data_IF_857579752058
#
_entry.id   IF_857579752058
#
_cell.length_a   1.000
_cell.length_b   1.000
_cell.length_c   1.000
_cell.angle_alpha   90.00
_cell.angle_beta   90.00
_cell.angle_gamma   90.00
#
_symmetry.space_group_name_H-M   'P 1'
#
loop_
_entity.id
_entity.type
_entity.pdbx_description
1 polymer ?
#
# COMPACT_ATOMS: atom_id res chain seq x y z
N UNK A 1 -26.31 5.55 18.12
CA UNK A 1 -24.66 6.34 17.15
C UNK A 1 -24.78 5.33 15.86
N UNK A 2 -25.22 6.34 14.84
CA UNK A 2 -25.37 5.78 13.48
C UNK A 2 -24.10 5.13 13.00
N UNK A 3 -24.26 3.51 12.87
CA UNK A 3 -23.02 2.73 12.47
C UNK A 3 -23.38 2.78 11.13
N UNK A 4 -22.68 3.83 10.11
CA UNK A 4 -23.00 3.69 8.43
C UNK A 4 -21.22 3.09 8.34
N UNK A 5 -21.86 2.06 7.55
CA UNK A 5 -20.49 1.15 6.93
C UNK A 5 -19.97 1.59 5.79
N UNK A 6 -19.40 1.54 5.23
CA UNK A 6 -19.10 1.90 3.92
C UNK A 6 -18.81 0.74 3.37
N UNK A 7 -19.60 0.66 1.92
CA UNK A 7 -19.55 -0.21 0.67
C UNK A 7 -18.18 0.05 0.22
N UNK A 8 -17.40 -1.02 0.31
CA UNK A 8 -16.11 -1.15 -0.08
C UNK A 8 -16.06 -2.19 -1.42
N UNK A 9 -15.45 -1.83 -2.63
CA UNK A 9 -15.65 -2.63 -3.68
C UNK A 9 -14.15 -2.43 -4.43
N UNK A 10 -13.50 -3.07 -4.66
CA UNK A 10 -12.50 -3.46 -5.64
C UNK A 10 -12.45 -3.88 -6.64
N UNK A 11 -12.40 -2.95 -8.09
CA UNK A 11 -12.83 -3.39 -9.24
C UNK A 11 -12.02 -2.80 -10.03
N UNK A 12 -11.41 -4.43 -10.63
CA UNK A 12 -10.54 -4.04 -12.47
C UNK A 12 -11.57 -4.23 -13.42
N UNK A 13 -10.31 -4.02 -14.48
CA UNK A 13 -11.34 -3.61 -15.55
C UNK A 13 -11.38 -4.73 -16.27
N UNK A 14 -11.28 -6.22 -15.49
CA UNK A 14 -11.78 -7.77 -15.80
C UNK A 14 -13.36 -8.10 -14.90
N UNK A 15 -13.00 -8.09 -13.07
CA UNK A 15 -14.38 -7.80 -12.82
C UNK A 15 -13.94 -7.47 -11.37
N UNK A 16 -15.43 -7.28 -10.81
CA UNK A 16 -15.19 -6.98 -9.53
C UNK A 16 -14.26 -8.12 -8.41
N UNK A 17 -13.19 -7.97 -7.86
CA UNK A 17 -12.33 -8.85 -7.20
C UNK A 17 -12.59 -8.77 -5.44
N UNK A 18 -13.03 -7.69 -4.98
CA UNK A 18 -13.53 -7.87 -3.32
C UNK A 18 -14.94 -7.01 -2.99
N UNK A 19 -15.73 -7.17 -1.98
CA UNK A 19 -16.60 -6.36 -1.78
C UNK A 19 -17.05 -6.69 -0.31
N UNK A 20 -16.88 -5.45 0.16
CA UNK A 20 -17.35 -5.49 1.53
C UNK A 20 -17.62 -4.28 2.67
N UNK A 21 -18.34 -4.24 3.44
CA UNK A 21 -19.12 -3.58 4.37
C UNK A 21 -18.01 -3.29 5.44
N UNK A 22 -17.38 -2.07 5.50
CA UNK A 22 -16.27 -1.57 6.68
C UNK A 22 -16.42 -0.15 6.57
N UNK A 23 -15.38 -0.02 8.19
CA UNK A 23 -15.50 1.10 8.70
C UNK A 23 -14.64 1.98 8.03
N UNK A 24 -13.39 1.59 8.17
CA UNK A 24 -12.02 2.23 7.47
C UNK A 24 -11.59 1.57 6.88
N UNK A 25 -10.94 1.93 5.33
CA UNK A 25 -10.10 1.42 4.84
C UNK A 25 -8.52 2.30 5.33
N UNK A 26 -7.34 1.38 5.01
CA UNK A 26 -6.23 1.84 4.75
C UNK A 26 -5.28 1.66 3.72
N UNK A 27 -4.85 2.59 2.78
CA UNK A 27 -4.27 2.04 1.41
C UNK A 27 -2.36 2.51 1.15
N UNK A 28 -1.50 1.66 1.15
CA UNK A 28 -0.06 2.44 1.10
C UNK A 28 0.06 2.67 -0.39
N UNK A 29 0.59 3.94 -0.37
CA UNK A 29 0.72 4.73 -1.74
C UNK A 29 2.22 5.45 -1.55
N UNK A 30 2.67 5.47 -3.09
CA UNK A 30 4.31 5.70 -3.03
C UNK A 30 4.78 7.00 -1.89
N UNK A 31 3.51 7.88 -1.72
CA UNK A 31 3.45 8.78 -1.34
C UNK A 31 3.12 8.96 0.19
N UNK A 32 2.80 7.99 0.64
CA UNK A 32 2.12 7.99 2.06
C UNK A 32 1.36 6.66 2.11
N UNK A 33 0.00 6.93 3.55
CA UNK A 33 -0.99 6.15 3.54
C UNK A 33 -1.88 7.51 3.09
N UNK A 34 -2.76 6.58 2.65
CA UNK A 34 -4.06 6.86 2.20
C UNK A 34 -5.47 6.41 3.43
N UNK A 35 -5.77 6.97 4.16
CA UNK A 35 -7.01 6.50 4.93
C UNK A 35 -8.52 6.94 4.32
N UNK A 36 -9.65 6.34 4.19
CA UNK A 36 -10.78 6.62 3.54
C UNK A 36 -11.63 6.42 4.51
N UNK A 37 -12.68 7.35 4.50
CA UNK A 37 -13.25 7.53 5.99
C UNK A 37 -15.11 7.46 5.53
N UNK A 38 -15.89 7.09 6.48
CA UNK A 38 -17.47 6.90 6.25
C UNK A 38 -17.62 8.61 5.43
N UNK A 39 -18.63 8.76 4.03
CA UNK A 39 -18.58 9.75 3.28
C UNK A 39 -17.65 10.52 2.02
N UNK A 40 -17.17 9.32 1.93
CA UNK A 40 -15.62 10.05 1.19
C UNK A 40 -15.77 9.89 -0.29
N UNK A 41 -15.12 10.54 -0.77
CA UNK A 41 -15.13 10.38 -2.43
C UNK A 41 -14.18 8.83 -2.84
N UNK A 42 -14.99 8.54 -4.06
CA UNK A 42 -13.86 7.39 -5.11
C UNK A 42 -12.59 7.62 -5.03
N UNK A 43 -11.85 6.56 -4.48
CA UNK A 43 -10.52 7.02 -4.64
C UNK A 43 -9.94 5.77 -6.03
N UNK A 44 -9.68 6.19 -7.06
CA UNK A 44 -9.12 5.66 -7.94
C UNK A 44 -7.41 5.40 -7.57
N UNK A 45 -6.82 4.26 -7.96
CA UNK A 45 -5.22 3.95 -7.93
C UNK A 45 -5.24 2.46 -8.89
N UNK A 46 -4.14 2.90 -9.63
CA UNK A 46 -2.85 1.75 -10.61
C UNK A 46 -3.10 0.79 -10.25
N UNK A 47 -2.78 0.87 -8.59
CA UNK A 47 -2.77 -0.67 -8.13
C UNK A 47 -2.68 -0.47 -6.68
N UNK A 48 -3.39 -1.35 -6.22
CA UNK A 48 -3.59 -1.70 -4.67
C UNK A 48 -3.54 -3.07 -4.37
N UNK A 49 -2.41 -3.05 -2.91
CA UNK A 49 -2.48 -4.00 -2.19
C UNK A 49 -3.04 -4.39 -1.21
N UNK A 50 -3.53 -4.85 -0.25
CA UNK A 50 -4.31 -5.52 0.97
C UNK A 50 -3.46 -5.78 1.67
N UNK A 51 -3.25 -5.47 2.74
CA UNK A 51 -2.15 -5.06 3.74
C UNK A 51 -1.89 -6.26 4.47
N UNK A 52 -2.66 -7.58 4.60
CA UNK A 52 -2.30 -8.98 5.21
C UNK A 52 -1.54 -9.57 3.78
N UNK A 53 -1.63 -9.21 2.35
CA UNK A 53 -0.94 -10.43 1.40
C UNK A 53 0.75 -9.46 0.98
N UNK A 54 0.78 -8.77 1.78
CA UNK A 54 1.98 -7.88 1.46
C UNK A 54 3.30 -8.80 2.81
N UNK A 55 4.22 -9.60 1.62
CA UNK A 55 5.15 -10.48 2.18
C UNK A 55 6.53 -9.56 2.61
N UNK A 56 6.85 -9.40 4.09
CA UNK A 56 7.50 -8.86 4.28
C UNK A 56 9.26 -9.20 3.57
N UNK A 57 9.35 -10.55 3.46
CA UNK A 57 10.66 -11.03 3.09
C UNK A 57 11.10 -10.81 1.66
N UNK A 58 9.58 -10.22 1.26
CA UNK A 58 10.28 -10.35 -0.69
C UNK A 58 10.24 -8.93 -0.71
N UNK A 59 9.58 -8.07 0.34
CA UNK A 59 9.60 -6.58 0.42
C UNK A 59 11.13 -6.02 0.79
N UNK A 60 11.13 -6.82 1.21
CA UNK A 60 12.93 -6.58 2.04
C UNK A 60 14.09 -6.78 1.01
N UNK A 61 13.80 -7.79 0.33
CA UNK A 61 14.64 -7.86 -1.52
C UNK A 61 14.79 -7.11 -1.97
N UNK A 62 13.14 -6.95 -2.42
CA UNK A 62 12.66 -5.95 -3.65
C UNK A 62 13.71 -4.15 -3.51
N UNK A 63 13.55 -4.23 -1.88
CA UNK A 63 14.31 -3.03 -1.47
C UNK A 63 15.95 -3.58 -1.69
N UNK A 64 16.28 -4.01 -0.98
CA UNK A 64 17.87 -4.27 -1.17
C UNK A 64 18.66 -4.45 -2.49
N UNK A 65 17.48 -4.41 -3.80
CA UNK A 65 18.13 -4.41 -5.03
C UNK A 65 17.30 -3.15 -5.47
N UNK A 66 16.76 -2.33 -5.15
CA UNK A 66 16.20 -0.76 -5.42
C UNK A 66 17.59 -0.14 -4.95
N UNK A 67 17.91 -0.39 -3.44
CA UNK A 67 19.34 0.74 -3.28
C UNK A 67 20.70 -0.02 -4.26
N UNK A 68 20.79 -1.64 -4.75
CA UNK A 68 21.70 -1.54 -5.40
C UNK A 68 21.65 -0.66 -6.77
N UNK A 69 20.29 -1.25 -7.07
CA UNK A 69 20.21 -0.69 -9.06
C UNK A 69 20.45 1.35 -8.44
N UNK A 70 20.41 1.77 -7.47
CA UNK A 70 20.36 3.16 -7.46
C UNK A 70 21.58 3.69 -7.19
N UNK A 71 22.88 2.97 -6.48
CA UNK A 71 24.51 3.07 -6.68
C UNK A 71 24.86 3.18 -7.89
N UNK A 72 24.38 1.72 -8.91
CA UNK A 72 24.78 1.96 -9.71
C UNK A 72 24.46 2.76 -11.11
N UNK A 73 23.24 3.44 -11.01
CA UNK A 73 22.27 4.48 -11.80
C UNK A 73 22.71 5.77 -11.56
N UNK A 74 23.49 6.41 -10.65
CA UNK A 74 23.65 7.84 -10.74
C UNK A 74 24.16 8.89 -12.18
N UNK A 75 24.32 8.43 -13.22
CA UNK A 75 24.21 9.34 -13.75
C UNK A 75 23.02 9.99 -15.14
N UNK A 76 22.09 8.94 -14.91
CA UNK A 76 20.83 9.34 -15.66
C UNK A 76 19.90 9.77 -15.01
N UNK A 77 19.21 11.09 -15.09
CA UNK A 77 18.57 11.61 -14.11
C UNK A 77 16.64 10.87 -14.72
N UNK A 78 16.23 10.22 -15.55
CA UNK A 78 15.34 9.47 -16.00
C UNK A 78 15.26 8.18 -15.26
N UNK A 79 16.53 7.75 -15.10
CA UNK A 79 16.27 6.50 -14.73
C UNK A 79 16.69 6.44 -13.14
N UNK A 80 17.08 7.41 -12.61
CA UNK A 80 17.41 7.35 -11.00
C UNK A 80 15.73 7.81 -10.58
N UNK A 81 15.14 8.54 -11.57
CA UNK A 81 14.13 8.77 -10.92
C UNK A 81 12.70 7.67 -11.15
N UNK A 82 13.06 6.58 -11.63
CA UNK A 82 12.02 5.41 -12.11
C UNK A 82 12.88 4.18 -10.84
N UNK A 83 14.07 4.20 -10.38
CA UNK A 83 14.75 3.76 -9.49
C UNK A 83 14.27 4.06 -8.22
N UNK A 84 14.42 5.69 -7.70
CA UNK A 84 13.88 5.87 -6.76
C UNK A 84 12.48 5.69 -6.57
N UNK A 85 11.65 5.56 -7.20
CA UNK A 85 10.13 5.85 -7.47
C UNK A 85 9.46 4.08 -6.90
N UNK A 86 10.75 3.24 -7.35
CA UNK A 86 10.78 1.94 -7.02
C UNK A 86 11.15 1.58 -5.34
N UNK A 87 12.23 1.95 -5.10
CA UNK A 87 12.53 1.97 -3.93
C UNK A 87 11.64 2.41 -2.95
N UNK A 88 11.05 3.97 -2.55
CA UNK A 88 9.92 4.70 -2.46
C UNK A 88 8.45 3.02 -2.18
N UNK A 89 8.15 2.56 -3.40
CA UNK A 89 7.27 1.48 -3.35
C UNK A 89 7.59 0.51 -2.08
N UNK A 90 8.58 -0.12 -2.00
CA UNK A 90 9.48 -1.55 -1.32
C UNK A 90 9.28 -1.03 0.52
N UNK A 91 9.52 0.28 0.23
CA UNK A 91 9.34 1.57 1.36
C UNK A 91 8.40 1.18 2.39
N UNK A 92 7.25 1.53 1.36
CA UNK A 92 5.95 1.90 1.89
C UNK A 92 5.42 0.67 2.19
N UNK A 93 5.74 -0.60 1.37
CA UNK A 93 4.83 -2.07 1.67
C UNK A 93 5.91 -2.07 3.07
N UNK A 94 6.86 -2.08 2.97
CA UNK A 94 7.38 -2.93 4.68
C UNK A 94 7.01 -1.94 5.41
N UNK A 95 6.22 -0.77 5.83
CA UNK A 95 5.85 0.47 6.69
C UNK A 95 4.56 -0.35 6.95
N UNK A 96 3.97 -0.61 5.71
CA UNK A 96 2.58 -0.53 6.30
C UNK A 96 2.60 -2.00 6.62
N UNK A 97 2.94 -3.29 5.93
CA UNK A 97 3.23 -4.59 6.86
C UNK A 97 3.57 -4.59 8.40
N UNK A 98 4.71 -4.10 8.41
CA UNK A 98 5.05 -3.84 9.88
C UNK A 98 4.18 -3.46 10.43
N UNK A 99 3.67 -2.16 10.46
CA UNK A 99 2.15 -1.56 11.49
C UNK A 99 0.81 -2.77 11.05
N UNK A 100 0.32 -3.40 10.22
CA UNK A 100 -0.43 -4.55 10.25
C UNK A 100 -0.31 -5.29 11.26
N UNK A 101 1.24 -5.92 11.41
CA UNK A 101 1.40 -6.86 12.58
C UNK A 101 1.56 -6.36 13.95
N UNK A 102 2.11 -5.00 13.87
CA UNK A 102 1.54 -4.50 15.25
C UNK A 102 0.17 -4.78 15.68
N UNK A 103 -1.02 -4.23 14.76
CA UNK A 103 -1.79 -3.81 15.14
C UNK A 103 -2.70 -5.39 15.02
N UNK A 104 -2.41 -6.72 14.47
CA UNK A 104 -2.74 -7.42 15.17
C UNK A 104 -2.78 -8.14 16.58
N UNK A 105 -1.62 -7.53 17.07
CA UNK A 105 -1.44 -7.49 18.54
C UNK A 105 -2.30 -6.89 19.28
N UNK A 106 -2.76 -5.52 19.53
CA UNK A 106 -3.61 -5.01 20.13
C UNK A 106 -5.07 -5.75 20.01
N UNK A 107 -6.04 -6.67 20.95
CA UNK A 107 -7.26 -6.89 21.74
C UNK A 107 -7.88 -5.38 21.41
N UNK A 108 -8.79 -5.03 20.77
CA UNK A 108 -9.29 -3.93 21.17
C UNK A 108 -10.94 -4.49 22.19
N UNK A 109 -10.94 -4.31 22.82
CA UNK A 109 -12.39 -5.17 23.50
C UNK A 109 -13.35 -4.00 23.64
#
# INVERSE_FOLDING_TARGET
MDNKKIHFEITTPEKNVYRDEVDSISLPTEMGQITVLVNHVVVLADTAEHAAEIDEQRAEEARKRAEELLKEKMGDAKEYAAVAAKLQRELARLKVARKHRNRKGIKID
#
